data_IF_450503930439
#
_entry.id   IF_450503930439
#
_cell.length_a   1.000
_cell.length_b   1.000
_cell.length_c   1.000
_cell.angle_alpha   90.00
_cell.angle_beta   90.00
_cell.angle_gamma   90.00
#
_symmetry.space_group_name_H-M   'P 1'
#
loop_
_entity.id
_entity.type
_entity.pdbx_description
1 polymer ?
#
# COMPACT_ATOMS: atom_id res chain seq x y z
N UNK A 1 3.95 5.62 18.84
CA UNK A 1 4.59 6.01 17.78
C UNK A 1 5.08 4.95 16.32
N UNK A 2 4.89 5.02 15.66
CA UNK A 2 5.45 3.99 14.44
C UNK A 2 6.31 4.55 13.32
N UNK A 3 7.40 3.97 12.70
CA UNK A 3 8.32 4.27 11.74
C UNK A 3 7.38 3.21 10.75
N UNK A 4 6.65 3.75 10.26
CA UNK A 4 6.10 3.10 8.67
C UNK A 4 6.79 2.40 7.95
N UNK A 5 7.97 3.19 7.53
CA UNK A 5 9.30 2.69 7.12
C UNK A 5 10.12 1.12 7.06
N UNK A 6 9.75 1.32 8.90
CA UNK A 6 10.23 0.25 9.31
C UNK A 6 9.16 -1.21 9.14
N UNK A 7 8.14 -1.14 9.07
CA UNK A 7 7.08 -2.24 9.46
C UNK A 7 7.15 -2.77 7.11
N UNK A 8 8.09 -3.12 6.91
CA UNK A 8 8.42 -3.17 5.48
C UNK A 8 8.91 -5.01 5.34
N UNK A 9 8.55 -5.95 4.08
CA UNK A 9 9.08 -7.22 3.99
C UNK A 9 8.08 -7.99 5.43
N UNK A 10 7.01 -7.77 5.31
CA UNK A 10 5.94 -8.80 6.17
C UNK A 10 6.53 -8.37 7.59
N UNK A 11 7.32 -7.23 7.93
CA UNK A 11 7.02 -6.97 9.30
C UNK A 11 5.99 -6.11 10.09
N UNK A 12 5.79 -6.42 11.29
CA UNK A 12 4.66 -5.81 11.66
C UNK A 12 4.69 -5.21 13.20
N UNK A 13 3.86 -4.23 13.53
CA UNK A 13 3.92 -4.07 14.98
C UNK A 13 2.55 -3.70 15.56
N UNK A 14 2.14 -4.76 16.49
CA UNK A 14 0.73 -4.64 17.10
C UNK A 14 0.37 -3.57 18.06
N UNK A 15 -0.83 -2.89 16.91
CA UNK A 15 -1.64 -1.41 17.69
C UNK A 15 -2.43 -1.73 18.86
N UNK A 16 -3.00 -2.78 19.68
CA UNK A 16 -3.47 -3.72 20.35
C UNK A 16 -4.48 -4.51 20.77
N UNK A 17 -4.97 -4.83 21.45
CA UNK A 17 -6.33 -5.95 21.01
C UNK A 17 -7.66 -5.14 22.12
N UNK A 18 -8.74 -5.61 21.28
CA UNK A 18 -10.02 -4.70 21.25
C UNK A 18 -10.88 -5.48 21.63
N UNK A 19 -12.05 -5.53 22.95
CA UNK A 19 -13.37 -6.26 22.76
C UNK A 19 -14.40 -5.90 21.68
N UNK A 20 -14.62 -6.64 20.69
CA UNK A 20 -16.08 -6.23 19.91
C UNK A 20 -17.23 -7.21 19.58
N UNK A 21 -18.22 -6.78 19.56
CA UNK A 21 -19.45 -7.55 19.58
C UNK A 21 -19.20 -9.04 18.82
N UNK A 22 -19.66 -10.06 18.76
CA UNK A 22 -19.53 -10.80 17.59
C UNK A 22 -20.36 -10.50 16.55
N UNK A 23 -19.90 -10.41 15.09
CA UNK A 23 -20.45 -10.49 14.00
C UNK A 23 -19.88 -9.43 12.69
N UNK A 24 -20.02 -8.99 11.84
CA UNK A 24 -19.50 -8.96 10.57
C UNK A 24 -19.51 -7.15 10.63
N UNK A 25 -18.27 -7.21 10.14
CA UNK A 25 -17.58 -5.58 10.12
C UNK A 25 -16.76 -5.48 8.45
N UNK A 26 -16.83 -4.06 7.91
CA UNK A 26 -16.37 -3.77 6.87
C UNK A 26 -15.45 -2.64 7.03
N UNK A 27 -15.10 -2.44 7.68
CA UNK A 27 -14.14 -1.16 8.45
C UNK A 27 -13.93 -0.86 9.71
N UNK A 28 -12.46 -0.56 10.20
CA UNK A 28 -11.94 -0.15 11.03
C UNK A 28 -11.57 1.41 11.38
N UNK A 29 -11.70 1.82 12.44
CA UNK A 29 -11.50 3.79 12.09
C UNK A 29 -10.43 3.98 13.77
N UNK A 30 -9.49 4.26 13.51
CA UNK A 30 -7.89 4.78 14.05
C UNK A 30 -8.31 6.37 14.03
N UNK A 31 -8.63 6.33 15.70
CA UNK A 31 -8.18 7.98 15.81
C UNK A 31 -6.87 8.62 16.11
N UNK A 32 -6.95 9.43 15.42
CA UNK A 32 -4.53 9.46 15.75
C UNK A 32 -4.99 11.19 16.38
N UNK A 33 -3.91 11.18 16.75
CA UNK A 33 -3.44 12.58 17.60
C UNK A 33 -2.92 13.49 16.34
N UNK A 34 -3.51 13.93 15.20
CA UNK A 34 -2.61 14.65 14.21
C UNK A 34 -2.47 16.37 14.53
N UNK A 35 -1.64 17.33 13.58
CA UNK A 35 -1.67 18.11 13.73
C UNK A 35 -3.06 18.50 11.84
N UNK A 36 -3.39 19.41 12.54
CA UNK A 36 -5.00 20.03 11.44
C UNK A 36 -4.19 20.77 10.74
N UNK A 37 -3.90 20.70 9.05
CA UNK A 37 -3.86 21.27 8.53
C UNK A 37 -4.35 23.29 8.20
N UNK A 38 -5.86 23.19 8.99
CA UNK A 38 -6.45 24.48 8.74
C UNK A 38 -5.49 25.48 10.05
N UNK A 39 -5.03 24.22 10.87
CA UNK A 39 -4.35 25.73 11.61
C UNK A 39 -2.66 25.62 11.68
N UNK A 40 -2.05 25.50 10.13
CA UNK A 40 -0.63 25.66 9.66
C UNK A 40 0.35 24.28 10.14
N UNK A 41 1.53 24.07 9.44
CA UNK A 41 2.51 23.05 10.15
C UNK A 41 2.98 23.74 11.72
N UNK A 42 2.87 22.63 12.37
CA UNK A 42 3.55 22.96 14.02
C UNK A 42 5.15 22.94 13.67
N UNK A 43 5.37 23.72 14.85
CA UNK A 43 7.57 23.94 14.50
C UNK A 43 7.73 22.61 15.25
N UNK A 44 7.09 21.72 15.87
CA UNK A 44 7.57 20.69 15.97
C UNK A 44 6.60 19.70 16.18
N UNK A 45 6.47 18.76 14.71
CA UNK A 45 5.36 17.85 14.50
C UNK A 45 5.35 16.78 15.13
N UNK A 46 4.61 16.18 15.45
CA UNK A 46 4.17 14.73 15.73
C UNK A 46 4.17 13.46 15.21
N UNK A 47 3.25 13.54 13.73
CA UNK A 47 3.69 12.90 12.36
C UNK A 47 4.05 13.87 11.43
N UNK A 48 5.34 12.98 10.74
CA UNK A 48 6.26 13.82 10.25
C UNK A 48 6.60 12.81 8.66
N UNK A 49 7.10 13.61 8.10
CA UNK A 49 8.36 12.88 6.96
C UNK A 49 9.73 13.55 6.98
N UNK A 50 10.57 12.53 7.08
CA UNK A 50 12.28 13.17 7.03
C UNK A 50 12.59 12.87 5.36
N UNK A 51 12.41 14.10 5.11
CA UNK A 51 13.13 14.58 3.55
C UNK A 51 14.36 15.28 3.60
N UNK A 52 15.03 14.60 3.07
CA UNK A 52 17.43 14.92 3.16
C UNK A 52 17.48 15.81 4.79
N UNK A 53 16.61 14.83 5.58
CA UNK A 53 17.14 14.88 7.22
C UNK A 53 16.76 15.79 7.90
N UNK A 54 15.31 16.67 7.11
CA UNK A 54 14.69 18.05 8.02
C UNK A 54 12.98 16.72 8.24
N UNK A 55 12.20 17.40 9.02
CA UNK A 55 11.35 17.12 9.38
C UNK A 55 10.11 17.57 8.88
N UNK A 56 9.29 17.35 7.99
CA UNK A 56 8.11 17.98 7.04
C UNK A 56 7.08 17.34 7.88
N UNK A 57 5.90 18.01 8.02
CA UNK A 57 4.83 17.94 9.02
C UNK A 57 3.62 16.89 7.44
N UNK A 58 3.28 16.00 8.10
CA UNK A 58 2.52 14.65 7.27
C UNK A 58 0.98 15.18 8.09
N UNK A 59 0.08 15.71 7.46
CA UNK A 59 -1.31 16.04 7.90
C UNK A 59 -2.07 15.00 7.33
N UNK A 60 -3.27 14.55 8.30
CA UNK A 60 -4.39 13.80 8.40
C UNK A 60 -5.52 14.36 8.08
N UNK A 61 -6.02 14.59 7.39
CA UNK A 61 -7.71 15.17 6.92
C UNK A 61 -8.39 14.61 7.20
N UNK A 62 -9.15 15.21 8.20
CA UNK A 62 -10.19 14.52 9.37
C UNK A 62 -9.81 13.07 10.65
N UNK A 63 -8.37 13.56 10.41
CA UNK A 63 -7.86 11.46 11.15
C UNK A 63 -8.38 12.11 12.83
N UNK A 64 -8.42 13.24 13.20
CA UNK A 64 -9.06 13.54 14.59
C UNK A 64 -10.51 13.69 15.10
N UNK A 65 -11.14 13.75 14.02
CA UNK A 65 -12.74 13.62 14.17
C UNK A 65 -13.44 12.27 13.68
N UNK A 66 -12.46 12.45 12.43
CA UNK A 66 -14.12 10.78 11.96
C UNK A 66 -13.21 9.93 11.89
N UNK A 67 -11.64 10.01 12.04
CA UNK A 67 -10.85 8.50 12.30
C UNK A 67 -10.05 8.29 10.82
N UNK A 68 -9.47 7.79 10.73
CA UNK A 68 -8.47 7.13 9.85
C UNK A 68 -8.91 6.24 9.20
N UNK A 69 -9.77 5.81 8.32
CA UNK A 69 -10.70 4.40 7.69
C UNK A 69 -9.52 3.53 7.53
N UNK A 70 -10.00 2.17 7.86
CA UNK A 70 -9.03 1.17 7.10
C UNK A 70 -10.62 0.44 6.94
N UNK A 71 -10.00 0.05 5.75
CA UNK A 71 -10.95 -1.11 4.80
C UNK A 71 -11.21 -2.65 4.54
N UNK A 72 -11.86 -3.74 4.90
CA UNK A 72 -11.75 -4.76 4.82
C UNK A 72 -12.88 -5.55 5.57
N UNK A 73 -13.53 -6.61 5.05
CA UNK A 73 -14.91 -7.54 5.91
C UNK A 73 -13.95 -8.33 6.87
N UNK A 74 -14.19 -8.48 7.47
CA UNK A 74 -13.79 -9.54 9.15
C UNK A 74 -15.38 -9.82 9.76
N UNK A 75 -14.82 -10.81 10.00
CA UNK A 75 -16.06 -11.42 11.34
C UNK A 75 -15.31 -11.73 12.64
N UNK A 76 -15.89 -10.82 14.13
CA UNK A 76 -15.43 -11.49 14.95
C UNK A 76 -16.38 -12.83 15.42
N UNK A 77 -15.70 -13.68 15.91
CA UNK A 77 -16.36 -14.78 15.94
C UNK A 77 -16.91 -14.91 17.38
N UNK A 78 -18.21 -15.45 17.93
CA UNK A 78 -18.46 -15.36 19.09
C UNK A 78 -17.70 -16.64 20.44
N UNK A 79 -17.28 -15.48 21.53
CA UNK A 79 -15.91 -16.04 21.93
C UNK A 79 -14.83 -16.49 21.34
N UNK A 80 -14.62 -15.99 20.57
CA UNK A 80 -12.87 -16.10 19.97
C UNK A 80 -12.58 -15.07 19.83
N UNK A 81 -11.36 -15.29 19.41
CA UNK A 81 -10.38 -13.71 18.35
C UNK A 81 -10.09 -13.73 16.74
N UNK A 82 -10.21 -12.64 16.20
CA UNK A 82 -9.59 -12.99 15.32
C UNK A 82 -8.21 -11.37 14.70
N UNK A 83 -7.59 -11.87 14.41
CA UNK A 83 -6.28 -10.93 14.39
C UNK A 83 -6.53 -10.62 13.12
N UNK A 84 -6.17 -9.01 12.94
CA UNK A 84 -6.47 -8.16 11.32
C UNK A 84 -5.44 -7.77 11.16
N UNK A 85 -4.54 -7.78 10.26
CA UNK A 85 -3.81 -6.72 9.42
C UNK A 85 -4.35 -5.91 8.78
N UNK A 86 -3.50 -4.72 9.07
CA UNK A 86 -3.85 -3.52 8.62
C UNK A 86 -2.64 -3.14 7.69
N UNK A 87 -2.92 -2.96 6.19
CA UNK A 87 -1.50 -3.16 5.63
C UNK A 87 -1.82 -1.50 4.91
N UNK A 88 -0.53 -0.53 5.05
CA UNK A 88 -0.68 0.37 4.53
C UNK A 88 0.43 0.71 3.55
N UNK A 89 -0.36 0.96 2.72
CA UNK A 89 0.94 1.20 0.96
C UNK A 89 0.99 2.65 1.23
N UNK A 90 2.63 3.09 1.94
CA UNK A 90 3.07 4.31 1.83
C UNK A 90 3.08 4.81 0.39
N UNK A 91 3.24 4.31 -0.49
CA UNK A 91 3.73 4.88 -2.33
C UNK A 91 1.71 5.75 -2.38
N UNK A 92 1.03 5.42 -2.02
CA UNK A 92 -0.66 5.50 -2.08
C UNK A 92 -0.51 6.92 -1.47
N UNK A 93 -0.81 6.82 -0.26
CA UNK A 93 -1.40 7.72 0.66
C UNK A 93 -0.41 8.53 1.30
N UNK A 94 1.18 8.65 1.02
CA UNK A 94 0.96 10.44 1.25
C UNK A 94 1.42 11.09 -0.02
N UNK A 95 0.68 11.71 0.12
CA UNK A 95 0.72 12.80 -1.33
C UNK A 95 1.07 14.04 -1.14
N UNK A 96 2.31 14.94 -1.97
CA UNK A 96 2.27 16.53 -1.38
C UNK A 96 0.89 17.08 -2.20
N UNK A 97 0.64 18.19 -1.57
CA UNK A 97 -0.12 18.97 -1.97
C UNK A 97 0.28 19.64 -2.73
N UNK A 98 -0.68 20.78 -3.91
CA UNK A 98 -0.42 22.08 -4.70
C UNK A 98 0.49 22.96 -4.07
N UNK A 99 0.14 23.04 -2.29
CA UNK A 99 0.83 24.03 -1.46
C UNK A 99 1.97 23.70 -0.62
N UNK A 100 2.64 22.45 -1.22
CA UNK A 100 4.08 22.11 -0.56
C UNK A 100 4.22 21.54 0.81
N UNK A 101 2.02 20.93 1.00
CA UNK A 101 2.83 19.93 1.98
C UNK A 101 2.50 18.76 2.10
N UNK A 102 2.18 18.14 3.17
CA UNK A 102 2.41 16.12 2.41
C UNK A 102 1.51 16.11 3.67
N UNK A 103 0.06 15.30 3.14
CA UNK A 103 -1.24 14.79 3.66
C UNK A 103 -0.92 13.00 3.35
N UNK A 104 -1.59 12.66 4.46
CA UNK A 104 -1.74 11.14 4.46
C UNK A 104 -3.04 10.58 4.04
N UNK A 105 -3.26 10.10 3.17
CA UNK A 105 -4.64 9.65 2.40
C UNK A 105 -4.81 8.43 3.07
N UNK A 106 -6.06 8.01 3.86
CA UNK A 106 -6.94 6.47 3.92
C UNK A 106 -6.76 5.49 3.28
N UNK A 107 -5.92 4.60 2.85
CA UNK A 107 -5.62 3.96 2.16
C UNK A 107 -5.35 2.58 3.19
N UNK A 108 -5.72 2.83 3.79
CA UNK A 108 -5.03 1.08 4.85
C UNK A 108 -6.58 0.21 4.71
N UNK A 109 -5.92 -1.10 4.10
CA UNK A 109 -6.52 -2.38 4.00
C UNK A 109 -6.67 -3.46 5.13
N UNK A 110 -7.44 -3.64 5.57
CA UNK A 110 -7.97 -4.87 6.40
C UNK A 110 -7.94 -5.97 6.23
N UNK A 111 -6.79 -6.79 6.47
CA UNK A 111 -7.17 -8.57 6.18
C UNK A 111 -6.97 -9.26 7.39
N UNK A 112 -7.91 -10.35 7.44
CA UNK A 112 -7.64 -11.39 8.63
C UNK A 112 -6.43 -11.83 8.56
N UNK A 113 -5.87 -11.89 9.71
CA UNK A 113 -4.40 -12.57 9.13
C UNK A 113 -4.35 -14.24 8.58
N UNK A 114 -5.40 -14.73 9.41
CA UNK A 114 -5.61 -16.26 8.63
C UNK A 114 -6.16 -16.71 7.42
N UNK A 115 -6.96 -15.23 7.01
CA UNK A 115 -7.13 -15.72 5.74
C UNK A 115 -5.88 -14.90 4.60
N UNK A 116 -5.06 -14.00 4.37
CA UNK A 116 -3.92 -13.19 4.04
C UNK A 116 -3.42 -14.07 3.46
N UNK A 117 -3.10 -14.11 2.36
CA UNK A 117 -2.22 -14.84 1.31
C UNK A 117 -0.67 -13.67 0.89
N UNK A 118 -0.26 -14.16 -0.34
CA UNK A 118 1.08 -13.55 -0.82
C UNK A 118 1.56 -13.77 -1.88
N UNK A 119 2.05 -12.83 -2.86
CA UNK A 119 2.52 -13.34 -3.91
C UNK A 119 3.91 -12.83 -4.06
N UNK A 120 4.93 -13.75 -4.95
CA UNK A 120 6.45 -13.41 -5.22
C UNK A 120 6.82 -13.86 -5.87
N UNK A 121 8.10 -13.32 -6.61
CA UNK A 121 8.17 -13.59 -7.48
C UNK A 121 10.50 -13.00 -7.63
N UNK A 122 10.85 -13.52 -8.98
CA UNK A 122 12.51 -13.00 -8.94
C UNK A 122 11.90 -12.21 -10.95
N UNK A 123 12.33 -11.10 -10.76
CA UNK A 123 12.17 -10.34 -11.94
C UNK A 123 13.30 -10.60 -12.81
N UNK A 124 13.33 -10.74 -14.36
CA UNK A 124 14.57 -10.63 -14.89
C UNK A 124 14.63 -10.00 -16.32
N UNK A 125 14.93 -9.79 -17.31
CA UNK A 125 16.03 -9.06 -18.41
C UNK A 125 14.97 -7.60 -17.91
N UNK A 126 15.68 -7.01 -16.79
CA UNK A 126 15.24 -5.60 -16.46
C UNK A 126 15.84 -4.67 -17.52
N UNK A 127 15.46 -3.34 -17.86
CA UNK A 127 15.47 -2.62 -18.53
C UNK A 127 17.34 -1.97 -18.03
N UNK A 128 18.05 -1.45 -18.48
CA UNK A 128 19.50 -0.93 -17.96
C UNK A 128 19.17 0.39 -17.43
N UNK A 129 18.28 0.74 -17.90
CA UNK A 129 17.77 2.41 -17.56
C UNK A 129 17.27 2.52 -16.29
N UNK A 130 16.74 1.40 -15.79
CA UNK A 130 15.37 1.75 -14.62
C UNK A 130 16.16 2.13 -13.42
N UNK A 131 16.00 2.66 -12.78
CA UNK A 131 16.62 2.58 -11.49
C UNK A 131 16.13 2.20 -10.52
N UNK A 132 14.43 1.57 -10.65
CA UNK A 132 13.85 0.98 -10.04
C UNK A 132 12.77 0.01 -10.35
N UNK A 133 12.33 -0.94 -10.09
CA UNK A 133 10.69 -1.60 -11.12
C UNK A 133 9.92 -1.29 -9.58
N UNK A 134 8.76 -1.82 -9.96
CA UNK A 134 7.87 -1.41 -8.67
C UNK A 134 6.62 -2.17 -9.44
N UNK A 135 5.91 -3.53 -8.74
CA UNK A 135 4.81 -4.61 -8.62
C UNK A 135 3.59 -3.96 -8.16
N UNK A 136 2.87 -3.69 -8.33
CA UNK A 136 1.68 -3.15 -8.34
C UNK A 136 0.60 -4.56 -8.35
N UNK A 137 0.02 -4.78 -7.44
CA UNK A 137 -1.00 -5.86 -7.38
C UNK A 137 -2.62 -4.97 -7.46
N UNK A 138 -3.17 -5.56 -8.21
CA UNK A 138 -5.09 -5.12 -8.75
C UNK A 138 -5.70 -6.70 -8.34
N UNK A 139 -7.01 -6.13 -8.22
CA UNK A 139 -8.17 -7.46 -8.19
C UNK A 139 -8.01 -7.51 -9.88
N UNK A 140 -8.29 -8.31 -10.26
CA UNK A 140 -8.32 -9.83 -11.79
C UNK A 140 -9.47 -8.32 -12.33
N UNK A 141 -8.94 -7.49 -13.76
CA UNK A 141 -9.46 -6.86 -14.40
C UNK A 141 -9.94 -5.25 -13.72
N UNK A 142 -9.34 -4.82 -12.64
CA UNK A 142 -9.65 -3.68 -12.19
C UNK A 142 -8.55 -2.61 -12.39
N UNK A 143 -7.40 -2.71 -13.05
CA UNK A 143 -6.37 -2.16 -13.88
C UNK A 143 -7.13 -1.43 -15.00
N UNK A 144 -6.85 -0.25 -15.03
CA UNK A 144 -6.91 0.92 -16.18
C UNK A 144 -5.85 1.40 -16.56
N UNK A 145 -5.20 1.72 -17.95
CA UNK A 145 -4.34 1.86 -17.95
C UNK A 145 -3.62 3.48 -18.12
N UNK A 146 -5.10 4.38 -17.86
CA UNK A 146 -5.09 5.81 -17.55
C UNK A 146 -4.41 5.94 -16.08
N UNK A 147 -4.70 5.22 -15.13
CA UNK A 147 -3.77 4.88 -13.99
C UNK A 147 -2.27 5.50 -13.96
N UNK A 148 -1.48 5.47 -15.25
CA UNK A 148 -0.46 5.33 -15.55
C UNK A 148 0.36 7.00 -16.05
N UNK A 149 -1.01 7.63 -15.96
CA UNK A 149 -1.37 9.31 -16.27
C UNK A 149 -1.00 10.29 -15.58
N UNK A 150 -0.33 11.24 -15.62
CA UNK A 150 0.35 11.93 -14.45
C UNK A 150 -1.29 12.22 -13.60
N UNK A 151 -0.50 12.06 -12.08
CA UNK A 151 -1.94 11.90 -11.69
C UNK A 151 -2.74 13.71 -11.36
N UNK A 152 -3.56 13.77 -11.05
CA UNK A 152 -4.37 15.34 -10.80
C UNK A 152 -3.42 15.44 -9.03
N UNK A 153 -3.96 17.23 -8.97
CA UNK A 153 -3.13 17.60 -8.10
C UNK A 153 -3.52 16.84 -6.80
N UNK A 154 -2.85 16.09 -5.60
CA UNK A 154 -3.66 15.70 -4.70
C UNK A 154 -3.73 13.98 -4.74
N UNK A 155 -4.00 13.38 -6.28
CA UNK A 155 -3.64 12.00 -6.47
C UNK A 155 -2.62 11.33 -6.67
N UNK A 156 -2.53 10.25 -6.21
CA UNK A 156 -1.37 9.39 -6.30
C UNK A 156 -1.66 8.58 -7.73
N UNK A 157 -0.62 8.41 -8.54
CA UNK A 157 -0.72 7.12 -9.35
C UNK A 157 -0.79 5.81 -8.89
N UNK A 158 -1.13 5.00 -9.93
CA UNK A 158 -1.78 3.53 -9.40
C UNK A 158 -2.74 3.83 -8.31
N UNK A 159 -4.03 4.47 -8.28
CA UNK A 159 -5.08 4.49 -6.82
C UNK A 159 -5.81 3.39 -6.77
N UNK A 160 -6.12 2.54 -7.68
CA UNK A 160 -6.90 1.17 -7.53
C UNK A 160 -5.98 0.37 -7.32
N UNK A 161 -4.66 0.30 -7.09
CA UNK A 161 -3.81 -1.19 -6.88
C UNK A 161 -4.11 -1.06 -5.27
N UNK A 162 -3.67 -2.33 -5.44
CA UNK A 162 -4.88 -3.23 -3.45
C UNK A 162 -3.61 -2.78 -3.15
N UNK A 163 -2.33 -3.38 -3.42
CA UNK A 163 -0.87 -3.05 -2.75
C UNK A 163 -0.18 -2.78 -3.87
N UNK A 164 1.39 -2.77 -3.25
CA UNK A 164 2.67 -2.62 -4.12
C UNK A 164 4.12 -2.93 -3.52
N UNK A 165 4.30 -3.13 -4.15
CA UNK A 165 6.44 -3.45 -3.89
C UNK A 165 7.74 -3.05 -5.00
N UNK A 166 8.54 -3.03 -4.01
CA UNK A 166 9.50 -2.83 -4.89
C UNK A 166 10.49 -3.40 -5.37
N UNK A 167 11.15 -3.55 -6.29
CA UNK A 167 12.25 -4.65 -6.40
C UNK A 167 13.30 -4.80 -5.60
N UNK A 168 13.47 -5.49 -4.49
CA UNK A 168 14.44 -5.60 -3.69
C UNK A 168 16.19 -6.21 -4.34
N UNK A 169 16.86 -6.17 -3.24
CA UNK A 169 17.91 -7.08 -3.80
C UNK A 169 17.84 -8.43 -4.31
N UNK A 170 18.81 -8.87 -4.81
CA UNK A 170 18.77 -9.94 -5.51
C UNK A 170 17.43 -10.37 -6.45
N UNK A 171 17.03 -9.14 -7.29
CA UNK A 171 15.70 -9.25 -8.07
C UNK A 171 14.29 -9.66 -7.36
N UNK A 172 14.30 -9.77 -6.13
CA UNK A 172 13.25 -10.26 -5.44
C UNK A 172 12.07 -9.27 -5.44
N UNK A 173 10.49 -9.57 -5.45
CA UNK A 173 9.23 -8.80 -5.22
C UNK A 173 8.69 -9.86 -3.95
N UNK A 174 7.98 -9.28 -3.47
CA UNK A 174 6.67 -9.73 -2.96
C UNK A 174 5.58 -9.27 -2.10
N UNK A 175 4.17 -9.39 -2.81
CA UNK A 175 3.10 -8.61 -2.10
C UNK A 175 2.82 -9.05 -1.03
N UNK A 176 2.44 -8.61 -0.07
CA UNK A 176 2.25 -9.16 1.10
C UNK A 176 0.40 -8.73 1.79
N UNK A 177 -0.18 -9.73 2.37
CA UNK A 177 -1.82 -9.94 2.83
C UNK A 177 -2.04 -9.73 2.31
N UNK A 178 -2.49 -10.32 1.03
CA UNK A 178 -3.38 -10.23 -0.04
C UNK A 178 -4.51 -11.15 1.04
N UNK A 179 -5.96 -10.72 0.46
CA UNK A 179 -6.87 -11.29 0.40
C UNK A 179 -7.27 -12.53 -0.84
N UNK A 180 -7.24 -13.71 -0.53
CA UNK A 180 -7.80 -14.85 -1.43
C UNK A 180 -8.82 -14.31 -2.36
N UNK A 181 -7.69 -14.39 -3.74
CA UNK A 181 -8.61 -14.04 -4.76
C UNK A 181 -7.72 -14.33 -6.14
N UNK A 182 -8.06 -13.50 -7.23
CA UNK A 182 -7.53 -13.50 -8.28
C UNK A 182 -7.10 -12.22 -8.67
N UNK A 183 -5.43 -11.56 -8.71
CA UNK A 183 -4.82 -10.70 -9.18
C UNK A 183 -3.93 -10.50 -10.51
N UNK A 184 -4.03 -9.53 -11.11
CA UNK A 184 -3.28 -8.67 -12.12
C UNK A 184 -2.08 -7.76 -11.05
N UNK A 185 -0.81 -8.22 -12.01
CA UNK A 185 -0.13 -7.34 -11.40
C UNK A 185 0.90 -6.66 -12.10
N UNK A 186 0.68 -5.26 -12.43
CA UNK A 186 0.97 -4.27 -12.90
C UNK A 186 2.55 -4.04 -12.87
N UNK A 187 3.51 -4.11 -13.58
CA UNK A 187 5.12 -3.93 -13.26
C UNK A 187 5.35 -2.53 -13.89
N UNK A 188 5.70 -1.48 -13.16
CA UNK A 188 6.22 -0.12 -13.75
C UNK A 188 7.71 -0.27 -13.43
N UNK A 189 7.92 1.16 -14.61
CA UNK A 189 9.98 1.18 -14.39
C UNK A 189 9.66 2.37 -13.94
N UNK A 190 10.89 3.09 -13.00
CA UNK A 190 10.89 4.47 -12.56
C UNK A 190 12.54 4.61 -12.96
N UNK A 191 12.54 5.79 -14.09
CA UNK A 191 14.09 6.07 -13.96
C UNK A 191 14.48 7.38 -13.49
N UNK A 192 15.78 7.53 -12.90
CA UNK A 192 16.30 8.99 -12.07
C UNK A 192 15.04 8.92 -10.97
N UNK A 193 14.61 7.87 -10.43
CA UNK A 193 14.01 8.38 -9.22
C UNK A 193 12.34 8.35 -9.17
N UNK A 194 11.88 8.85 -10.77
CA UNK A 194 10.60 8.67 -11.15
C UNK A 194 10.04 8.17 -12.33
N UNK A 195 8.89 7.92 -11.64
CA UNK A 195 7.51 7.17 -12.82
C UNK A 195 8.17 7.73 -14.52
N UNK A 196 8.53 5.82 -15.40
CA UNK A 196 9.01 6.20 -16.30
C UNK A 196 7.53 5.79 -17.30
N UNK A 197 7.52 4.03 -17.25
CA UNK A 197 6.53 3.44 -17.92
C UNK A 197 5.90 2.54 -17.34
N UNK A 198 4.59 2.04 -18.09
CA UNK A 198 4.45 0.63 -17.35
C UNK A 198 5.32 -0.42 -18.40
N UNK A 199 5.93 -1.36 -17.90
CA UNK A 199 6.42 -2.54 -19.08
C UNK A 199 5.51 -3.48 -19.48
N UNK A 200 4.40 -4.18 -18.61
CA UNK A 200 3.12 -4.56 -18.88
C UNK A 200 2.47 -5.47 -17.30
N UNK A 201 1.92 -6.61 -17.75
CA UNK A 201 0.83 -7.29 -17.02
C UNK A 201 1.10 -8.70 -17.13
N UNK A 202 1.33 -8.91 -15.94
CA UNK A 202 1.33 -10.45 -15.61
C UNK A 202 -0.28 -10.55 -15.13
N UNK A 203 -1.43 -11.50 -15.71
CA UNK A 203 -2.58 -11.70 -15.17
C UNK A 203 -2.76 -13.19 -14.70
N UNK A 204 -4.38 -12.72 -13.86
CA UNK A 204 -4.78 -14.10 -13.30
C UNK A 204 -3.84 -14.86 -12.32
N UNK A 205 -3.26 -14.24 -11.68
CA UNK A 205 -2.51 -14.54 -10.62
C UNK A 205 -3.05 -15.59 -9.19
N UNK A 206 -3.32 -16.37 -9.15
CA UNK A 206 -4.26 -16.97 -8.14
C UNK A 206 -3.55 -16.55 -6.33
N UNK A 207 -4.30 -15.91 -5.59
CA UNK A 207 -3.84 -16.02 -4.49
C UNK A 207 -5.12 -16.98 -3.43
N UNK A 208 -4.34 -17.74 -2.47
CA UNK A 208 -5.22 -18.63 -1.57
C UNK A 208 -4.50 -18.64 -0.14
N UNK A 209 -5.67 -18.67 0.65
CA UNK A 209 -5.21 -18.58 2.02
C UNK A 209 -4.52 -19.18 2.77
N UNK A 210 -3.02 -18.15 3.28
CA UNK A 210 -2.32 -18.54 3.70
C UNK A 210 -1.44 -19.25 3.07
N UNK A 211 -1.11 -18.82 1.80
CA UNK A 211 -0.08 -19.68 1.02
C UNK A 211 0.52 -18.11 0.25
N UNK A 212 1.74 -18.57 -0.39
CA UNK A 212 2.30 -17.77 -1.35
C UNK A 212 2.41 -18.11 -2.35
N UNK A 213 1.36 -17.45 -3.58
CA UNK A 213 1.40 -17.65 -4.99
C UNK A 213 2.92 -17.34 -5.63
N UNK A 214 3.79 -17.96 -6.38
CA UNK A 214 5.04 -17.91 -7.09
C UNK A 214 4.68 -16.90 -8.14
N UNK A 215 5.22 -16.48 -8.26
CA UNK A 215 4.69 -15.15 -9.70
C UNK A 215 5.92 -14.75 -10.12
N UNK A 216 7.08 -15.58 -11.13
CA UNK A 216 8.31 -14.81 -11.60
C UNK A 216 7.70 -14.13 -13.02
N UNK A 217 8.72 -13.03 -12.95
CA UNK A 217 8.23 -12.12 -13.89
C UNK A 217 9.29 -11.97 -14.96
N UNK A 218 9.37 -12.18 -15.68
CA UNK A 218 10.09 -11.99 -17.54
C UNK A 218 9.69 -10.69 -17.73
N UNK A 219 10.34 -9.00 -18.05
CA UNK A 219 10.32 -8.10 -18.28
C UNK A 219 9.72 -8.30 -19.70
N UNK A 220 10.63 -9.25 -20.60
CA UNK A 220 10.50 -9.11 -22.12
C UNK A 220 9.52 -9.86 -22.35
N UNK A 221 8.45 -10.90 -21.68
CA UNK A 221 7.64 -11.69 -22.27
C UNK A 221 6.25 -10.91 -21.75
N UNK A 222 6.18 -9.73 -20.71
CA UNK A 222 4.48 -9.28 -20.92
C UNK A 222 3.98 -8.64 -21.80
N UNK A 223 3.04 -8.83 -21.20
CA UNK A 223 2.08 -7.93 -22.54
C UNK A 223 1.54 -6.73 -22.12
N UNK A 224 1.98 -5.46 -23.29
CA UNK A 224 1.56 -4.63 -22.72
C UNK A 224 0.07 -4.15 -22.56
N UNK A 225 -0.15 -2.96 -21.82
CA UNK A 225 -1.44 -3.20 -21.07
C UNK A 225 -2.45 -2.17 -22.91
#
# INVERSE_FOLDING_TARGET
KFNLLELTDGMDEMLGTFEMEAGQYNQLRFLMDMPELSQGPPSNPECYLMINGEKEPLFVPSGGQSGYKAVGAFQVPSNGTVELMADWDARKAVVETGAGHYILRPTIRLVAEGEAGSISGGITNIPDDASKIIVYAYEDGDYESAEADEPAEEESRFPDAVTSDEMGEENGYKLWYLAPGTYDLVVAKNVNGSFDSVLGIVEDVKVESNSNANAPIDISELSTP
#
